data_IF_950768635821
#
_entry.id   IF_950768635821
#
_cell.length_a   1.000
_cell.length_b   1.000
_cell.length_c   1.000
_cell.angle_alpha   90.00
_cell.angle_beta   90.00
_cell.angle_gamma   90.00
#
_symmetry.space_group_name_H-M   'P 1'
#
loop_
_entity.id
_entity.type
_entity.pdbx_description
1 polymer ?
#
# COMPACT_ATOMS: atom_id res chain seq x y z
N UNK A 1 -13.39 0.42 -2.19
CA UNK A 1 -13.09 1.11 -3.46
C UNK A 1 -12.90 2.62 -3.17
N UNK A 2 -12.23 3.48 -3.43
CA UNK A 2 -12.12 5.08 -3.27
C UNK A 2 -11.33 5.12 -4.91
N UNK A 3 -12.36 5.29 -5.64
CA UNK A 3 -10.83 5.95 -7.63
C UNK A 3 -11.25 7.41 -6.91
N UNK A 4 -11.53 7.89 -6.23
CA UNK A 4 -11.72 9.48 -6.20
C UNK A 4 -10.41 9.66 -5.13
N UNK A 5 -10.36 9.52 -4.46
CA UNK A 5 -9.13 9.15 -3.68
C UNK A 5 -7.83 9.05 -4.54
N UNK A 6 -7.85 8.15 -5.02
CA UNK A 6 -6.64 7.43 -5.82
C UNK A 6 -6.38 8.62 -7.01
N UNK A 7 -7.62 9.34 -7.49
CA UNK A 7 -7.69 10.24 -8.98
C UNK A 7 -6.66 11.95 -8.38
N UNK A 8 -7.15 11.94 -6.84
CA UNK A 8 -7.17 13.14 -6.44
C UNK A 8 -5.41 12.81 -6.06
N UNK A 9 -4.88 11.81 -5.20
CA UNK A 9 -3.57 11.79 -4.72
C UNK A 9 -2.75 11.54 -6.25
N UNK A 10 -3.06 10.74 -7.21
CA UNK A 10 -2.18 10.77 -8.05
C UNK A 10 -2.55 11.96 -9.52
N UNK A 11 -3.18 12.58 -9.23
CA UNK A 11 -3.44 13.98 -10.53
C UNK A 11 -3.97 13.09 -11.84
N UNK A 12 -4.32 11.77 -11.55
CA UNK A 12 -4.64 11.01 -12.92
C UNK A 12 -6.34 11.45 -12.95
N UNK A 13 -6.57 11.66 -14.73
CA UNK A 13 -7.91 11.10 -14.76
C UNK A 13 -8.05 10.45 -15.42
N UNK A 14 -9.50 10.29 -15.77
CA UNK A 14 -10.22 8.46 -16.09
C UNK A 14 -9.76 8.34 -17.00
N UNK A 15 -9.53 8.85 -18.42
CA UNK A 15 -8.53 7.95 -19.35
C UNK A 15 -7.08 7.98 -19.07
N UNK A 16 -6.57 8.34 -18.62
CA UNK A 16 -5.39 8.17 -18.08
C UNK A 16 -4.80 6.49 -17.31
N UNK A 17 -5.98 6.68 -16.54
CA UNK A 17 -6.13 5.57 -15.81
C UNK A 17 -6.71 4.26 -16.50
N UNK A 18 -7.97 4.65 -17.51
CA UNK A 18 -8.00 3.56 -18.49
C UNK A 18 -7.11 2.84 -19.31
N UNK A 19 -6.25 4.07 -20.12
CA UNK A 19 -4.88 4.15 -20.90
C UNK A 19 -4.11 2.75 -20.17
N UNK A 20 -3.91 3.27 -18.75
CA UNK A 20 -2.69 2.45 -18.36
C UNK A 20 -2.96 1.25 -18.06
N UNK A 21 -4.17 0.72 -17.57
CA UNK A 21 -4.83 -0.59 -17.02
C UNK A 21 -5.12 -1.33 -17.88
N UNK A 22 -5.37 -0.42 -19.14
CA UNK A 22 -6.00 -1.55 -20.42
C UNK A 22 -7.55 -1.70 -20.29
N UNK A 23 -8.62 -0.17 -20.12
CA UNK A 23 -9.79 -1.03 -19.47
C UNK A 23 -10.34 0.38 -20.58
N UNK A 24 -12.17 0.25 -20.53
CA UNK A 24 -12.61 1.57 -21.08
C UNK A 24 -12.57 2.39 -19.75
N UNK A 25 -13.10 3.70 -20.44
CA UNK A 25 -13.40 4.85 -20.01
C UNK A 25 -14.61 4.79 -18.93
N UNK A 26 -15.79 3.90 -19.43
CA UNK A 26 -16.92 3.38 -19.14
C UNK A 26 -16.67 2.51 -17.73
N UNK A 27 -15.65 1.52 -17.89
CA UNK A 27 -15.30 0.62 -16.57
C UNK A 27 -14.61 1.74 -15.62
N UNK A 28 -13.87 2.52 -15.31
CA UNK A 28 -13.52 3.36 -14.48
C UNK A 28 -14.40 3.96 -14.35
N UNK A 29 -15.24 4.80 -15.08
CA UNK A 29 -16.61 5.53 -14.27
C UNK A 29 -17.26 4.16 -13.29
N UNK A 30 -17.85 3.31 -14.03
CA UNK A 30 -18.65 2.30 -13.22
C UNK A 30 -17.65 1.81 -12.10
N UNK A 31 -16.48 1.43 -11.94
CA UNK A 31 -16.17 1.16 -11.12
C UNK A 31 -15.99 2.64 -9.46
N UNK A 32 -15.76 4.14 -10.08
CA UNK A 32 -15.70 4.85 -9.62
C UNK A 32 -17.15 5.09 -8.44
N UNK A 33 -18.57 4.76 -9.43
CA UNK A 33 -19.54 5.18 -8.67
C UNK A 33 -20.58 4.14 -7.60
N UNK A 34 -19.44 2.51 -7.90
CA UNK A 34 -19.69 1.71 -7.07
C UNK A 34 -20.67 0.96 -8.01
N UNK A 35 -20.90 1.26 -9.15
CA UNK A 35 -22.08 0.58 -10.19
C UNK A 35 -21.40 -1.05 -10.68
N UNK A 36 -20.32 -1.24 -10.53
CA UNK A 36 -19.17 -2.31 -10.57
C UNK A 36 -18.58 -3.04 -9.91
N UNK A 37 -18.34 -4.39 -9.92
CA UNK A 37 -17.00 -5.05 -8.84
C UNK A 37 -15.80 -5.16 -9.77
N UNK A 38 -14.98 -4.94 -9.65
CA UNK A 38 -13.59 -5.22 -10.10
C UNK A 38 -13.21 -7.03 -9.84
N UNK A 39 -12.61 -7.11 -11.20
CA UNK A 39 -12.24 -8.81 -11.13
C UNK A 39 -11.01 -8.70 -10.59
N UNK A 40 -10.81 -9.73 -9.99
CA UNK A 40 -9.34 -9.92 -9.58
C UNK A 40 -8.10 -9.15 -10.04
N UNK A 41 -8.03 -9.96 -11.59
CA UNK A 41 -7.09 -9.41 -12.78
C UNK A 41 -6.81 -7.79 -12.90
N UNK A 42 -8.38 -7.48 -12.44
CA UNK A 42 -8.43 -5.64 -12.37
C UNK A 42 -8.01 -5.22 -11.67
N UNK A 43 -8.12 -5.59 -10.14
CA UNK A 43 -7.75 -5.25 -8.55
C UNK A 43 -6.31 -5.43 -8.64
N UNK A 44 -5.52 -6.72 -9.46
CA UNK A 44 -3.59 -6.37 -9.36
C UNK A 44 -3.45 -5.32 -10.12
N UNK A 45 -4.18 -5.01 -11.30
CA UNK A 45 -3.62 -4.09 -12.58
C UNK A 45 -3.71 -2.70 -11.51
N UNK A 46 -4.73 -2.33 -10.84
CA UNK A 46 -4.70 -1.04 -9.81
C UNK A 46 -3.88 -1.20 -9.24
N UNK A 47 -3.37 -1.86 -8.17
CA UNK A 47 -2.24 -1.99 -7.93
C UNK A 47 -1.00 -1.83 -7.58
N UNK A 48 -0.80 -2.59 -9.09
CA UNK A 48 0.19 -1.92 -9.77
C UNK A 48 0.61 -0.57 -10.68
N UNK A 49 -0.62 0.00 -10.66
CA UNK A 49 -0.94 1.58 -11.12
C UNK A 49 -0.81 2.24 -10.36
N UNK A 50 -0.25 1.61 -8.97
CA UNK A 50 -0.27 2.48 -8.15
C UNK A 50 -1.31 3.02 -7.04
N UNK A 51 -2.41 2.41 -6.94
CA UNK A 51 -3.41 2.48 -6.51
C UNK A 51 -3.24 1.64 -5.00
N UNK A 52 -3.46 2.10 -3.61
CA UNK A 52 -2.99 1.58 -2.41
C UNK A 52 -4.41 0.57 -1.93
N UNK A 53 -3.35 -0.40 -0.58
CA UNK A 53 -4.34 -1.35 -0.35
C UNK A 53 -5.32 -0.67 0.73
N UNK A 54 -5.94 0.47 1.14
CA UNK A 54 -6.96 1.07 1.53
C UNK A 54 -7.83 2.04 0.59
N UNK A 55 -6.99 2.46 -0.68
CA UNK A 55 -7.81 2.72 -1.83
C UNK A 55 -8.82 1.99 -2.06
N UNK A 56 -8.09 0.38 -2.40
CA UNK A 56 -8.51 -0.88 -3.05
C UNK A 56 -10.10 -1.26 -2.13
N UNK A 57 -9.11 -1.79 -0.86
CA UNK A 57 -9.80 -2.39 0.06
C UNK A 57 -10.45 -2.15 1.44
N UNK A 58 -10.10 -0.52 1.44
CA UNK A 58 -10.33 -0.26 2.97
C UNK A 58 -9.40 -0.16 4.08
N UNK A 59 -9.44 0.65 4.82
CA UNK A 59 -8.27 0.90 6.19
C UNK A 59 -8.48 -0.56 6.80
N UNK A 60 -9.59 -1.40 7.35
CA UNK A 60 -9.49 -2.72 8.23
C UNK A 60 -8.64 -3.61 7.19
N UNK A 61 -8.75 -3.65 6.50
CA UNK A 61 -7.99 -4.28 5.01
C UNK A 61 -6.13 -4.07 5.25
N UNK A 62 -6.10 -2.87 4.78
CA UNK A 62 -4.72 -1.90 4.96
C UNK A 62 -4.17 -2.50 6.15
N UNK A 63 -4.76 -2.59 7.60
CA UNK A 63 -4.24 -2.41 9.11
C UNK A 63 -4.09 -4.15 9.02
N UNK A 64 -5.01 -5.26 9.04
CA UNK A 64 -4.79 -6.51 8.27
C UNK A 64 -3.37 -6.79 7.82
N UNK A 65 -3.22 -6.64 6.81
CA UNK A 65 -2.21 -6.86 6.24
C UNK A 65 -0.84 -6.44 6.19
N UNK A 66 -0.73 -4.93 6.93
CA UNK A 66 0.53 -4.03 8.06
C UNK A 66 0.54 -4.82 9.21
N UNK A 67 -0.28 -5.29 9.87
CA UNK A 67 0.07 -6.19 11.21
C UNK A 67 0.22 -7.59 10.58
N UNK A 68 0.11 -8.48 9.39
CA UNK A 68 0.64 -9.40 9.32
C UNK A 68 2.09 -9.59 8.65
N UNK A 69 2.92 -8.42 7.88
CA UNK A 69 3.57 -7.97 7.66
C UNK A 69 4.17 -7.90 8.77
N UNK A 70 4.07 -6.73 9.59
CA UNK A 70 4.86 -6.36 10.80
C UNK A 70 5.04 -7.68 11.54
N UNK A 71 4.16 -9.06 11.62
CA UNK A 71 4.61 -10.08 12.18
C UNK A 71 5.39 -11.18 11.23
N UNK A 72 5.69 -10.95 10.06
CA UNK A 72 6.73 -11.64 9.45
C UNK A 72 7.80 -10.78 9.64
N UNK A 73 7.72 -9.51 9.79
CA UNK A 73 9.05 -8.96 9.67
C UNK A 73 10.03 -8.30 10.99
N UNK A 74 8.87 -8.52 11.97
CA UNK A 74 9.24 -8.79 13.48
C UNK A 74 10.41 -9.44 13.82
N UNK A 75 11.68 -9.09 13.39
CA UNK A 75 13.33 -9.76 13.33
C UNK A 75 13.15 -10.21 14.57
N UNK A 76 13.22 -11.72 14.24
CA UNK A 76 14.20 -12.88 15.29
C UNK A 76 15.43 -11.98 15.53
N UNK A 77 15.82 -10.73 14.88
CA UNK A 77 16.77 -10.08 15.83
C UNK A 77 16.76 -8.95 16.80
N UNK A 78 15.29 -8.57 16.86
CA UNK A 78 15.08 -7.40 17.84
C UNK A 78 15.00 -7.63 19.01
N UNK A 79 15.58 -9.31 19.36
CA UNK A 79 15.26 -10.02 20.41
C UNK A 79 16.63 -10.53 20.59
N UNK A 80 17.11 -10.72 19.34
CA UNK A 80 18.88 -11.07 19.62
C UNK A 80 20.19 -9.91 20.95
N UNK A 81 20.15 -10.36 21.71
CA UNK A 81 21.36 -9.97 22.70
C UNK A 81 22.71 -8.91 21.46
N UNK A 82 22.97 -9.85 20.88
CA UNK A 82 24.22 -9.31 20.27
C UNK A 82 24.25 -8.13 19.37
N UNK A 83 22.63 -8.16 19.17
CA UNK A 83 21.98 -6.65 18.28
C UNK A 83 21.90 -5.72 19.41
N UNK A 84 21.50 -5.97 20.45
CA UNK A 84 20.98 -5.00 21.47
C UNK A 84 22.41 -4.30 22.14
N UNK A 85 23.19 -5.08 22.33
CA UNK A 85 24.91 -4.90 22.89
C UNK A 85 24.95 -3.95 21.67
N UNK A 86 25.33 -4.13 20.39
CA UNK A 86 25.83 -3.35 19.46
C UNK A 86 25.26 -2.15 19.46
N UNK A 87 23.70 -2.01 19.44
CA UNK A 87 23.30 -0.51 19.33
C UNK A 87 23.27 0.18 20.30
N UNK A 88 23.60 -0.27 21.92
CA UNK A 88 24.28 0.40 23.08
C UNK A 88 25.38 0.92 22.79
N UNK A 89 26.50 0.00 22.26
CA UNK A 89 28.06 0.34 22.33
C UNK A 89 27.93 1.55 21.35
N UNK A 90 26.96 1.78 20.14
CA UNK A 90 26.84 2.52 19.28
C UNK A 90 26.11 4.11 19.50
N UNK A 91 25.44 3.87 20.33
CA UNK A 91 24.70 4.87 21.42
C UNK A 91 25.42 5.76 22.36
N UNK A 92 26.90 5.10 22.57
CA UNK A 92 27.09 5.25 24.52
C UNK A 92 28.49 6.26 22.93
N UNK A 93 29.25 5.68 22.18
CA UNK A 93 30.11 6.04 21.24
C UNK A 93 29.78 7.69 20.94
N UNK A 94 28.38 8.04 20.68
CA UNK A 94 27.89 9.27 20.08
C UNK A 94 27.22 10.04 21.42
N UNK A 95 27.27 9.78 22.36
CA UNK A 95 26.99 10.71 24.02
C UNK A 95 27.90 11.44 24.28
N UNK A 96 29.97 11.03 23.66
CA UNK A 96 30.64 11.16 25.00
C UNK A 96 31.34 12.79 24.09
N UNK A 97 30.52 13.44 22.95
CA UNK A 97 31.31 14.66 22.55
C UNK A 97 30.49 15.81 23.63
#
# INVERSE_FOLDING_TARGET
>A
MDMLKFMERTGQNHREIAEKIGVSISTINALKVGRAKPSYDLCQKLLLSGMTINELFGEETECFVIDRLRDKIAPKSADDPAFLEAVKKALAALGKN
#
